data_IF_596628709322
#
_entry.id   IF_596628709322
#
_cell.length_a   1.000
_cell.length_b   1.000
_cell.length_c   1.000
_cell.angle_alpha   90.00
_cell.angle_beta   90.00
_cell.angle_gamma   90.00
#
_symmetry.space_group_name_H-M   'P 1'
#
loop_
_entity.id
_entity.type
_entity.pdbx_description
1 polymer ?
#
# COMPACT_ATOMS: atom_id res chain seq x y z
N UNK A 1 -22.31 -1.25 -12.83
CA UNK A 1 -20.71 -0.75 -12.74
C UNK A 1 -19.85 -2.03 -13.70
N UNK A 2 -18.88 -1.50 -14.65
CA UNK A 2 -17.90 -2.20 -15.36
C UNK A 2 -17.02 -1.99 -14.95
N UNK A 3 -15.47 -2.84 -15.35
CA UNK A 3 -13.99 -2.36 -15.05
C UNK A 3 -13.58 -2.97 -15.82
N UNK A 4 -12.31 -2.21 -16.27
CA UNK A 4 -11.16 -2.88 -17.65
C UNK A 4 -10.17 -2.53 -17.04
N UNK A 5 -9.17 -3.15 -17.22
CA UNK A 5 -7.79 -2.99 -16.92
C UNK A 5 -7.04 -2.67 -18.56
N UNK A 6 -5.96 -1.71 -18.49
CA UNK A 6 -5.93 -0.87 -20.22
C UNK A 6 -4.30 -0.94 -19.76
N UNK A 7 -3.66 -1.75 -20.46
CA UNK A 7 -1.93 -1.39 -20.40
C UNK A 7 -1.32 -2.43 -19.74
N UNK A 8 0.05 -2.72 -20.12
CA UNK A 8 0.77 -3.80 -19.27
C UNK A 8 2.18 -3.44 -18.18
N UNK A 9 2.69 -2.24 -18.65
CA UNK A 9 3.54 -1.86 -17.98
C UNK A 9 3.28 -0.50 -16.92
N UNK A 10 2.64 0.21 -17.16
CA UNK A 10 1.81 1.28 -16.47
C UNK A 10 0.52 1.16 -16.56
N UNK A 11 -0.36 -0.12 -16.15
CA UNK A 11 -1.26 -0.37 -16.33
C UNK A 11 -2.68 0.81 -16.17
N UNK A 12 -3.80 0.84 -16.02
CA UNK A 12 -4.52 1.90 -15.47
C UNK A 12 -6.12 1.30 -15.77
N UNK A 13 -6.91 1.01 -14.35
CA UNK A 13 -7.85 0.47 -14.06
C UNK A 13 -9.22 1.90 -14.49
N UNK A 14 -9.92 1.27 -15.54
CA UNK A 14 -11.14 2.12 -15.98
C UNK A 14 -12.49 1.45 -15.36
N UNK A 15 -13.26 2.13 -15.13
CA UNK A 15 -14.64 2.28 -14.50
C UNK A 15 -15.52 2.82 -15.57
N UNK A 16 -17.04 1.74 -15.68
CA UNK A 16 -18.11 2.61 -16.03
C UNK A 16 -19.05 2.72 -15.24
N UNK A 17 -19.62 3.88 -14.39
CA UNK A 17 -20.39 3.71 -13.00
C UNK A 17 -21.21 3.66 -13.62
N UNK A 18 -22.53 3.06 -12.97
CA UNK A 18 -24.21 3.51 -13.47
C UNK A 18 -24.58 5.05 -12.40
N UNK A 19 -25.37 5.88 -12.42
CA UNK A 19 -25.98 6.28 -11.52
C UNK A 19 -26.19 5.80 -9.92
N UNK A 20 -25.40 6.40 -9.21
CA UNK A 20 -25.31 5.75 -7.77
C UNK A 20 -24.63 4.89 -7.29
N UNK A 21 -23.50 4.23 -8.64
CA UNK A 21 -22.61 3.24 -8.53
C UNK A 21 -21.45 4.04 -7.50
N UNK A 22 -20.39 3.38 -6.38
CA UNK A 22 -19.29 3.89 -6.04
C UNK A 22 -18.04 3.22 -5.83
N UNK A 23 -17.42 3.71 -6.09
CA UNK A 23 -15.79 3.54 -5.54
C UNK A 23 -14.95 4.22 -4.77
N UNK A 24 -14.67 3.52 -3.95
CA UNK A 24 -13.22 4.57 -2.98
C UNK A 24 -12.03 4.20 -3.35
N UNK A 25 -11.43 5.40 -3.23
CA UNK A 25 -9.69 5.03 -2.60
C UNK A 25 -8.74 5.85 -1.87
N UNK A 26 -7.77 5.55 -1.56
CA UNK A 26 -7.04 6.44 -0.73
C UNK A 26 -6.90 7.86 -1.07
N UNK A 27 -6.93 8.88 -0.89
CA UNK A 27 -6.82 10.63 -0.81
C UNK A 27 -5.62 10.35 -2.33
N UNK A 28 -6.00 10.86 -3.08
CA UNK A 28 -4.68 11.36 -4.51
C UNK A 28 -4.57 10.45 -5.06
N UNK A 29 -5.02 8.62 -5.15
CA UNK A 29 -5.35 7.76 -6.43
C UNK A 29 -5.99 8.81 -7.83
N UNK A 30 -6.66 9.23 -7.38
CA UNK A 30 -7.96 9.55 -9.01
C UNK A 30 -6.74 10.49 -10.09
N UNK A 31 -7.00 9.76 -11.33
CA UNK A 31 -6.20 9.69 -12.67
C UNK A 31 -6.98 10.99 -13.69
N UNK A 32 -8.48 10.40 -13.61
CA UNK A 32 -9.37 10.74 -14.45
C UNK A 32 -10.66 10.77 -14.20
N UNK A 33 -11.77 11.22 -14.55
CA UNK A 33 -13.51 11.42 -13.93
C UNK A 33 -13.79 11.92 -15.08
N UNK A 34 -15.51 12.05 -15.75
CA UNK A 34 -16.02 12.28 -15.91
C UNK A 34 -17.16 13.54 -14.97
N UNK A 35 -17.98 14.63 -15.60
CA UNK A 35 -18.27 15.16 -14.90
C UNK A 35 -19.60 14.75 -14.03
N UNK A 36 -19.85 13.72 -14.23
CA UNK A 36 -20.97 13.63 -13.79
C UNK A 36 -20.44 12.56 -12.55
N UNK A 37 -19.42 12.23 -12.03
CA UNK A 37 -18.50 11.66 -10.63
C UNK A 37 -18.22 12.91 -9.84
N UNK A 38 -19.09 12.90 -8.67
CA UNK A 38 -19.04 13.26 -7.72
C UNK A 38 -17.69 12.96 -6.84
N UNK A 39 -17.07 13.56 -6.41
CA UNK A 39 -15.92 13.41 -5.08
C UNK A 39 -15.85 13.63 -3.69
N UNK A 40 -15.85 12.91 -3.25
CA UNK A 40 -16.48 13.38 -1.62
C UNK A 40 -15.15 12.66 -0.44
N UNK A 41 -14.02 13.37 0.21
CA UNK A 41 -12.90 13.21 1.17
C UNK A 41 -13.58 12.98 2.46
N UNK A 42 -13.14 11.96 2.91
CA UNK A 42 -13.65 11.24 4.21
C UNK A 42 -12.48 10.66 5.05
N UNK A 43 -12.28 11.06 6.20
CA UNK A 43 -11.70 10.62 7.66
C UNK A 43 -12.12 9.01 7.92
N UNK A 44 -11.69 7.63 7.04
CA UNK A 44 -11.51 6.83 7.21
C UNK A 44 -11.48 6.52 9.15
N UNK A 45 -12.45 6.76 10.22
CA UNK A 45 -11.99 6.28 11.16
C UNK A 45 -12.39 4.59 11.30
N UNK A 46 -11.53 3.59 11.57
CA UNK A 46 -11.60 2.28 11.58
C UNK A 46 -12.37 1.74 13.01
N UNK A 47 -13.57 1.21 12.38
CA UNK A 47 -14.35 0.74 13.74
C UNK A 47 -14.38 1.25 15.44
N UNK A 48 -15.45 1.93 15.23
CA UNK A 48 -16.23 2.14 16.53
C UNK A 48 -15.29 3.18 17.80
N UNK A 49 -15.06 4.04 17.54
CA UNK A 49 -14.24 4.80 19.21
C UNK A 49 -14.54 6.09 18.59
N UNK A 50 -15.26 6.78 19.52
CA UNK A 50 -15.59 8.37 19.80
C UNK A 50 -14.33 9.14 19.78
N UNK A 51 -14.64 10.46 19.99
CA UNK A 51 -13.19 11.55 19.75
C UNK A 51 -12.06 11.70 20.52
N UNK A 52 -11.51 10.62 21.47
CA UNK A 52 -10.67 9.74 22.39
C UNK A 52 -10.04 9.06 21.17
N UNK A 53 -10.52 8.25 20.36
CA UNK A 53 -10.25 7.03 19.06
C UNK A 53 -8.89 7.84 18.18
N UNK A 54 -9.62 8.93 17.67
CA UNK A 54 -8.93 10.32 16.91
C UNK A 54 -7.50 10.10 17.61
N UNK A 55 -7.26 11.05 18.70
CA UNK A 55 -6.26 11.68 19.52
C UNK A 55 -4.85 10.27 19.17
N UNK A 56 -5.58 8.97 19.70
CA UNK A 56 -4.54 8.20 20.38
C UNK A 56 -3.74 7.37 18.91
N UNK A 57 -4.48 7.77 17.38
CA UNK A 57 -4.20 7.18 16.32
C UNK A 57 -3.62 8.10 15.61
N UNK A 58 -3.46 9.16 15.58
CA UNK A 58 -2.58 10.56 15.10
C UNK A 58 -1.73 10.74 15.82
N UNK A 59 -1.39 10.38 17.21
CA UNK A 59 0.10 10.14 17.99
C UNK A 59 1.11 8.44 16.96
N UNK A 60 -0.09 7.45 16.54
CA UNK A 60 0.67 6.22 16.23
C UNK A 60 0.83 5.69 14.55
N UNK A 61 0.78 6.82 13.94
CA UNK A 61 0.85 6.73 12.77
C UNK A 61 -0.33 6.65 11.55
N UNK A 62 -0.88 8.01 11.03
CA UNK A 62 -1.32 7.89 9.82
C UNK A 62 -3.11 8.30 10.24
N UNK A 63 -3.79 9.10 9.90
CA UNK A 63 -5.20 8.75 9.02
C UNK A 63 -5.41 8.27 7.79
N UNK A 64 -5.59 7.13 7.27
CA UNK A 64 -6.24 6.77 6.55
C UNK A 64 -7.32 7.74 5.85
N UNK A 65 -6.84 9.28 4.61
CA UNK A 65 -7.88 9.59 3.93
C UNK A 65 -8.47 8.84 2.94
N UNK A 66 -9.23 8.37 2.85
CA UNK A 66 -10.56 7.73 2.25
C UNK A 66 -11.47 8.61 0.81
N UNK A 67 -11.43 8.70 -0.37
CA UNK A 67 -12.22 9.35 -1.23
C UNK A 67 -13.53 8.33 -1.70
N UNK A 68 -14.52 9.13 -1.71
CA UNK A 68 -15.78 8.71 -2.27
C UNK A 68 -15.87 8.92 -3.51
N UNK A 69 -15.78 8.44 -5.02
CA UNK A 69 -15.90 8.51 -5.91
C UNK A 69 -17.59 8.07 -6.60
N UNK A 70 -18.87 8.93 -6.73
CA UNK A 70 -20.01 8.50 -6.72
C UNK A 70 -20.37 9.07 -8.29
N UNK A 71 -21.12 8.31 -9.01
CA UNK A 71 -21.91 8.57 -10.07
C UNK A 71 -23.46 9.20 -10.21
N UNK A 72 -23.33 10.68 -10.44
CA UNK A 72 -24.49 11.57 -10.00
C UNK A 72 -25.79 11.57 -11.25
N UNK A 73 -26.50 10.98 -11.24
CA UNK A 73 -27.54 11.72 -12.29
C UNK A 73 -27.48 11.19 -14.04
N UNK A 74 -25.82 11.19 -14.00
CA UNK A 74 -25.94 10.32 -15.08
C UNK A 74 -24.64 9.29 -14.89
N UNK A 75 -24.65 8.31 -16.20
CA UNK A 75 -23.55 7.51 -15.72
C UNK A 75 -21.75 8.07 -16.13
N UNK A 76 -21.10 7.67 -15.69
CA UNK A 76 -19.62 8.37 -15.44
C UNK A 76 -18.34 7.18 -15.69
N UNK A 77 -17.36 7.96 -16.03
CA UNK A 77 -16.29 7.09 -16.25
C UNK A 77 -15.38 7.61 -14.91
N UNK A 78 -14.40 6.44 -14.44
CA UNK A 78 -13.73 6.89 -13.45
C UNK A 78 -12.34 5.87 -13.81
N UNK A 79 -11.11 6.47 -14.04
CA UNK A 79 -10.04 5.98 -13.88
C UNK A 79 -8.58 6.12 -12.71
N UNK A 80 -8.13 5.42 -12.64
CA UNK A 80 -6.76 4.53 -11.85
C UNK A 80 -5.44 4.18 -12.50
N UNK A 81 -4.64 5.09 -12.32
CA UNK A 81 -3.90 4.97 -13.04
C UNK A 81 -2.37 4.36 -12.24
N UNK A 82 -1.79 3.11 -12.38
CA UNK A 82 -0.31 2.50 -11.41
C UNK A 82 0.49 3.92 -11.43
N UNK A 83 0.96 3.97 -9.98
CA UNK A 83 2.04 4.84 -9.88
C UNK A 83 3.33 4.55 -10.52
N UNK A 84 4.01 3.40 -10.63
CA UNK A 84 5.01 2.43 -10.86
C UNK A 84 4.87 1.73 -11.90
N UNK A 85 5.46 1.17 -12.72
CA UNK A 85 5.15 -0.17 -13.96
C UNK A 85 5.31 -1.20 -13.01
N UNK A 86 3.85 -1.79 -13.16
CA UNK A 86 3.66 -3.11 -12.07
C UNK A 86 2.04 -4.02 -12.85
N UNK A 87 1.60 -4.17 -12.25
CA UNK A 87 0.23 -4.94 -12.02
C UNK A 87 -1.12 -4.74 -11.56
N UNK A 88 -1.91 -4.25 -11.37
CA UNK A 88 -3.35 -4.06 -10.61
C UNK A 88 -3.78 -5.52 -10.72
N UNK A 89 -4.48 -6.06 -9.73
CA UNK A 89 -5.01 -7.28 -9.11
C UNK A 89 -6.35 -7.19 -8.44
N UNK A 90 -7.35 -7.43 -9.13
CA UNK A 90 -8.29 -7.81 -8.48
C UNK A 90 -8.51 -8.85 -7.43
N UNK A 91 -9.12 -8.84 -6.07
CA UNK A 91 -9.21 -9.28 -5.16
C UNK A 91 -10.67 -9.15 -4.36
N UNK A 92 -11.30 -10.66 -4.31
CA UNK A 92 -12.43 -10.69 -3.57
C UNK A 92 -12.06 -10.51 -2.03
N UNK A 93 -12.95 -9.39 -1.26
CA UNK A 93 -12.78 -9.31 -0.15
C UNK A 93 -14.43 -9.78 0.43
N UNK A 94 -13.77 -10.66 1.91
CA UNK A 94 -15.42 -11.10 2.10
C UNK A 94 -15.15 -11.16 4.05
N UNK A 95 -15.83 -11.40 4.48
CA UNK A 95 -15.61 -12.19 5.78
C UNK A 95 -14.64 -13.67 5.89
N UNK A 96 -13.58 -13.42 6.21
CA UNK A 96 -12.94 -14.65 6.59
C UNK A 96 -11.45 -15.06 5.13
N UNK A 97 -11.87 -13.79 4.55
CA UNK A 97 -10.83 -13.70 3.14
C UNK A 97 -10.76 -12.10 2.65
N UNK A 98 -9.67 -11.38 3.72
CA UNK A 98 -8.88 -10.38 4.18
C UNK A 98 -7.62 -10.22 3.58
N UNK A 99 -7.27 -9.28 3.10
CA UNK A 99 -5.47 -9.57 2.50
C UNK A 99 -4.83 -8.45 3.89
N UNK A 100 -3.37 -8.78 3.93
CA UNK A 100 -2.58 -7.36 3.95
C UNK A 100 -1.71 -7.37 2.84
N UNK A 101 -1.45 -6.00 3.01
CA UNK A 101 -0.85 -5.53 1.37
C UNK A 101 0.18 -4.25 1.87
N UNK A 102 1.34 -4.49 1.52
CA UNK A 102 1.84 -3.47 1.49
C UNK A 102 1.88 -1.89 1.71
N UNK A 103 1.98 -1.06 2.37
CA UNK A 103 2.01 0.39 2.29
C UNK A 103 1.85 0.56 0.60
N UNK A 104 0.34 1.68 0.38
CA UNK A 104 0.63 2.37 -0.77
C UNK A 104 0.22 1.04 -1.98
N UNK A 105 -0.39 -0.23 -1.53
CA UNK A 105 -1.10 -1.42 -2.51
C UNK A 105 -2.67 -1.18 -2.89
N UNK A 106 -3.33 -0.15 -1.94
CA UNK A 106 -4.78 0.04 -2.50
C UNK A 106 -4.81 0.96 -3.22
N UNK A 107 -5.20 0.50 -4.46
CA UNK A 107 -5.47 1.26 -5.47
C UNK A 107 -6.89 1.82 -5.47
N UNK A 108 -7.56 0.87 -5.31
CA UNK A 108 -8.88 1.63 -5.13
C UNK A 108 -10.37 0.51 -4.52
N UNK A 109 -11.33 0.30 -4.55
CA UNK A 109 -12.46 -0.99 -3.75
C UNK A 109 -14.11 -0.45 -4.43
N UNK A 110 -14.51 -1.36 -4.13
CA UNK A 110 -15.93 -0.72 -3.96
C UNK A 110 -16.21 -0.40 -2.63
N UNK A 111 -17.39 0.15 -2.61
CA UNK A 111 -17.91 1.48 -1.17
C UNK A 111 -17.71 0.55 0.28
N UNK A 112 -18.39 -0.63 -0.01
CA UNK A 112 -18.24 -1.70 1.34
C UNK A 112 -16.69 -2.38 1.65
N UNK A 113 -15.61 -1.79 0.69
CA UNK A 113 -14.28 -2.47 1.44
C UNK A 113 -13.84 -1.67 2.22
N UNK A 114 -13.33 -2.13 3.35
CA UNK A 114 -12.56 -1.36 4.40
C UNK A 114 -11.00 -1.74 4.36
N UNK A 115 -10.13 -0.13 4.01
CA UNK A 115 -9.08 -0.06 4.57
C UNK A 115 -8.11 0.14 6.07
N UNK A 116 -7.53 -0.46 6.34
CA UNK A 116 -6.95 -0.24 7.70
C UNK A 116 -5.84 -1.02 8.05
N UNK A 117 -4.98 -0.12 9.54
CA UNK A 117 -3.32 -0.59 9.63
C UNK A 117 -3.28 -2.06 10.10
N UNK A 118 -2.89 -2.50 9.04
CA UNK A 118 -2.83 -4.52 9.88
C UNK A 118 -1.65 -4.91 10.33
N UNK A 119 -0.10 -4.19 9.89
CA UNK A 119 0.92 -4.17 10.99
C UNK A 119 1.84 -3.24 10.32
N UNK A 120 2.49 -2.60 11.73
CA UNK A 120 3.27 -1.66 11.88
C UNK A 120 4.54 -2.06 12.63
N UNK A 121 5.74 -2.08 12.37
CA UNK A 121 7.03 -2.06 13.06
C UNK A 121 8.12 -1.48 12.61
N UNK A 122 8.72 -0.45 13.59
CA UNK A 122 9.75 0.65 13.76
C UNK A 122 11.37 -0.72 13.46
N UNK A 123 11.84 -0.20 12.03
CA UNK A 123 13.19 -1.41 11.69
C UNK A 123 14.04 -0.61 11.83
N UNK A 124 14.02 0.74 12.14
CA UNK A 124 15.36 1.83 12.28
C UNK A 124 14.86 2.61 10.73
N UNK A 125 15.62 4.05 11.26
CA UNK A 125 15.10 4.95 10.04
C UNK A 125 15.49 5.36 8.79
N UNK A 126 16.72 3.90 8.72
CA UNK A 126 17.66 4.09 7.02
C UNK A 126 16.82 2.99 6.16
N UNK A 127 15.60 1.74 6.76
CA UNK A 127 15.54 1.13 5.25
C UNK A 127 13.90 0.78 4.77
N UNK A 128 12.97 1.20 5.97
CA UNK A 128 11.54 1.82 4.83
C UNK A 128 11.25 3.32 5.28
N UNK A 129 11.86 4.08 4.95
CA UNK A 129 11.96 5.71 5.56
C UNK A 129 11.01 5.81 7.24
N UNK A 130 11.25 6.85 7.55
CA UNK A 130 10.75 7.38 9.15
C UNK A 130 9.75 6.39 9.63
N UNK A 131 9.02 6.36 8.81
CA UNK A 131 7.44 5.75 9.54
C UNK A 131 7.78 4.02 9.73
N UNK A 132 8.77 3.51 9.22
CA UNK A 132 9.26 2.00 9.23
C UNK A 132 8.21 0.86 8.59
N UNK A 133 8.52 -0.37 8.70
CA UNK A 133 7.91 -1.06 7.35
C UNK A 133 6.31 -1.24 8.10
N UNK A 134 5.22 -0.99 6.97
CA UNK A 134 3.99 -0.86 7.55
C UNK A 134 3.27 -1.90 6.69
N UNK A 135 2.23 -2.84 6.91
CA UNK A 135 1.51 -3.94 6.14
C UNK A 135 -0.44 -2.47 6.51
N UNK A 136 -1.20 -2.40 5.47
CA UNK A 136 -2.35 -2.48 5.26
C UNK A 136 -3.20 -3.40 5.81
N UNK A 137 -4.39 -3.49 6.33
CA UNK A 137 -5.63 -4.80 6.30
C UNK A 137 -6.92 -4.42 5.36
N UNK A 138 -6.78 -4.86 4.39
CA UNK A 138 -7.72 -4.82 3.23
C UNK A 138 -9.33 -6.35 3.84
N UNK A 139 -10.51 -5.06 4.26
CA UNK A 139 -10.87 -6.15 4.58
C UNK A 139 -12.73 -5.59 4.16
N UNK A 140 -13.97 -6.10 5.11
CA UNK A 140 -15.03 -5.74 4.34
C UNK A 140 -15.82 -6.38 3.57
N UNK A 141 -16.40 -5.81 2.70
CA UNK A 141 -17.29 -7.40 1.51
C UNK A 141 -17.13 -6.16 0.51
N UNK A 142 -16.65 -6.97 -1.16
CA UNK A 142 -16.95 -6.59 -2.44
C UNK A 142 -15.27 -6.77 -3.10
N UNK A 143 -14.91 -5.84 -4.26
CA UNK A 143 -13.57 -6.37 -4.54
C UNK A 143 -12.61 -4.72 -4.52
N UNK A 144 -11.75 -5.46 -3.99
CA UNK A 144 -10.37 -4.16 -3.96
C UNK A 144 -9.76 -4.65 -5.26
N UNK A 145 -9.10 -3.78 -5.84
CA UNK A 145 -7.50 -3.24 -6.32
C UNK A 145 -6.34 -3.00 -6.16
N UNK A 146 -5.75 -4.42 -6.48
CA UNK A 146 -3.84 -3.76 -5.38
C UNK A 146 -3.66 -3.36 -6.61
N UNK A 147 -2.37 -2.51 -6.21
CA UNK A 147 -1.34 -2.11 -6.95
C UNK A 147 0.27 -2.54 -6.38
N UNK A 148 0.62 -3.66 -7.40
CA UNK A 148 1.89 -4.03 -6.99
C UNK A 148 3.09 -3.60 -8.40
N UNK A 149 3.91 -3.08 -7.86
CA UNK A 149 5.23 -2.74 -8.24
C UNK A 149 6.38 -3.69 -9.08
N UNK A 150 6.27 -3.69 -10.59
CA UNK A 150 7.16 -4.50 -11.10
C UNK A 150 6.62 -6.03 -11.26
N UNK A 151 7.49 -7.06 -11.64
CA UNK A 151 7.13 -8.15 -11.83
C UNK A 151 5.82 -8.64 -10.64
N UNK A 152 4.95 -9.86 -10.95
CA UNK A 152 3.89 -10.10 -9.56
C UNK A 152 4.38 -11.73 -9.86
N UNK A 153 4.77 -12.21 -8.55
CA UNK A 153 5.06 -14.09 -8.25
C UNK A 153 4.11 -14.03 -7.37
N UNK A 154 3.51 -15.27 -7.81
CA UNK A 154 2.20 -15.67 -7.11
C UNK A 154 2.59 -16.86 -6.23
N UNK A 155 1.98 -17.28 -5.26
CA UNK A 155 2.74 -18.55 -4.19
C UNK A 155 1.65 -18.81 -3.34
N UNK A 156 1.02 -20.30 -3.35
CA UNK A 156 0.04 -20.81 -2.36
C UNK A 156 1.31 -21.47 -1.07
N UNK A 157 1.39 -21.25 -0.23
CA UNK A 157 2.58 -21.45 0.68
C UNK A 157 1.28 -22.36 1.57
N UNK A 158 1.56 -23.71 1.55
CA UNK A 158 0.73 -25.17 2.43
C UNK A 158 1.23 -24.70 3.84
N UNK A 159 0.01 -25.32 4.58
CA UNK A 159 0.22 -25.46 6.32
C UNK A 159 1.61 -25.75 6.73
N UNK A 160 2.12 -24.68 7.44
CA UNK A 160 3.73 -24.83 7.90
C UNK A 160 5.12 -24.60 7.18
N UNK A 161 4.13 -24.63 5.52
CA UNK A 161 5.61 -23.72 4.62
C UNK A 161 5.81 -22.31 4.97
N UNK A 162 7.19 -22.09 5.07
CA UNK A 162 7.57 -20.69 5.53
C UNK A 162 8.34 -20.37 4.15
N UNK A 163 8.21 -19.20 3.60
CA UNK A 163 8.47 -18.26 3.01
C UNK A 163 9.86 -17.15 3.75
N UNK A 164 10.84 -17.20 3.09
CA UNK A 164 11.84 -15.98 3.72
C UNK A 164 11.78 -14.72 2.58
N UNK A 165 11.73 -13.72 2.80
CA UNK A 165 11.60 -12.51 1.49
C UNK A 165 12.07 -11.61 2.61
N UNK A 166 12.92 -10.66 1.51
CA UNK A 166 13.03 -9.18 1.95
C UNK A 166 11.62 -8.25 2.22
N UNK A 167 11.58 -8.11 2.92
CA UNK A 167 9.95 -6.89 3.59
C UNK A 167 10.01 -6.40 2.48
N UNK A 168 10.55 -5.35 1.47
CA UNK A 168 9.94 -4.62 0.48
C UNK A 168 9.47 -5.38 -0.95
N UNK A 169 9.63 -6.90 -0.74
CA UNK A 169 8.70 -7.66 -2.07
C UNK A 169 7.73 -8.63 -1.35
N UNK A 170 8.11 -8.12 -0.10
CA UNK A 170 6.18 -8.50 -0.29
C UNK A 170 5.37 -7.69 -0.47
N UNK A 171 4.50 -7.82 -1.14
CA UNK A 171 3.03 -7.09 -2.43
C UNK A 171 1.76 -6.97 -1.12
N UNK A 172 1.35 -8.35 -1.75
CA UNK A 172 0.35 -8.52 -0.61
C UNK A 172 0.34 -10.39 -0.05
N UNK A 173 -0.60 -10.40 0.87
CA UNK A 173 -0.56 -11.76 0.99
C UNK A 173 -2.19 -12.40 1.61
N UNK A 174 -2.87 -13.30 1.66
CA UNK A 174 -4.52 -13.71 2.54
C UNK A 174 -4.24 -13.69 4.01
N UNK A 175 -5.04 -13.07 4.79
CA UNK A 175 -5.13 -13.36 6.21
C UNK A 175 -4.49 -14.55 6.98
N UNK A 176 -4.63 -15.60 6.68
CA UNK A 176 -4.76 -16.84 6.89
C UNK A 176 -2.75 -17.39 7.13
N UNK A 177 -2.14 -16.59 6.18
CA UNK A 177 -0.81 -16.23 6.30
C UNK A 177 -0.55 -15.45 7.39
N UNK A 178 0.64 -16.31 8.36
CA UNK A 178 1.47 -15.42 9.51
C UNK A 178 2.49 -14.64 8.83
N UNK A 179 2.71 -13.66 9.59
CA UNK A 179 3.78 -12.69 8.87
C UNK A 179 4.57 -12.41 10.19
N UNK A 180 5.74 -12.33 10.16
CA UNK A 180 7.08 -11.72 11.20
C UNK A 180 7.95 -11.46 10.64
N UNK A 181 8.58 -10.23 11.23
CA UNK A 181 9.93 -10.19 10.63
C UNK A 181 11.21 -10.13 11.81
N UNK A 182 11.94 -10.89 11.01
CA UNK A 182 13.44 -11.51 12.03
C UNK A 182 14.94 -10.52 11.08
N UNK A 183 15.67 -10.64 12.13
CA UNK A 183 17.11 -10.61 11.68
C UNK A 183 17.55 -11.06 11.58
N UNK A 184 18.36 -11.42 10.43
CA UNK A 184 19.30 -12.88 9.92
C UNK A 184 20.52 -12.59 11.23
N UNK A 185 20.84 -13.70 12.39
CA UNK A 185 21.97 -13.99 13.24
C UNK A 185 23.18 -14.49 12.60
N UNK A 186 24.33 -13.06 12.77
CA UNK A 186 25.46 -13.71 12.14
C UNK A 186 25.64 -12.65 11.05
N UNK A 187 25.04 -11.93 10.44
CA UNK A 187 25.64 -10.83 9.44
C UNK A 187 25.96 -8.97 10.37
N UNK A 188 26.91 -9.07 11.36
CA UNK A 188 27.31 -7.84 11.83
C UNK A 188 27.93 -6.80 10.90
N UNK A 189 26.54 -5.59 10.89
CA UNK A 189 26.81 -4.20 10.52
C UNK A 189 28.33 -4.00 8.98
N UNK A 190 28.69 -4.50 8.65
CA UNK A 190 29.97 -4.33 7.36
C UNK A 190 29.26 -3.77 6.27
N UNK A 191 28.30 -4.21 5.66
CA UNK A 191 27.53 -3.96 4.57
C UNK A 191 26.74 -3.07 3.94
N UNK A 192 25.55 -2.87 4.88
CA UNK A 192 24.42 -1.83 4.89
C UNK A 192 24.22 -0.77 5.86
N UNK A 193 25.36 0.02 6.22
CA UNK A 193 25.52 0.99 7.53
C UNK A 193 25.11 0.97 8.50
N UNK A 194 25.11 -0.21 9.25
CA UNK A 194 25.18 -0.49 10.73
C UNK A 194 23.33 -0.94 10.99
N UNK A 195 22.76 -1.08 9.98
CA UNK A 195 20.71 -1.94 10.16
C UNK A 195 21.05 -3.02 9.62
N UNK A 196 20.71 -3.95 10.42
CA UNK A 196 21.17 -4.99 10.24
C UNK A 196 19.92 -6.12 8.67
N UNK A 197 20.06 -6.94 8.59
CA UNK A 197 19.75 -7.95 7.10
C UNK A 197 17.77 -8.36 7.54
N UNK A 198 16.80 -7.54 7.69
CA UNK A 198 16.08 -8.17 7.90
C UNK A 198 14.99 -8.69 6.91
N UNK A 199 14.27 -9.96 7.09
CA UNK A 199 13.65 -10.75 6.36
C UNK A 199 12.12 -11.04 6.77
N UNK A 200 11.19 -11.08 6.35
CA UNK A 200 9.88 -11.15 6.59
C UNK A 200 9.71 -12.84 6.38
N UNK A 201 9.45 -13.59 7.73
CA UNK A 201 8.94 -14.95 7.29
C UNK A 201 7.73 -15.08 7.27
N UNK A 202 6.84 -15.25 5.87
CA UNK A 202 5.21 -15.47 5.80
C UNK A 202 5.41 -16.82 5.83
N UNK A 203 4.27 -17.70 6.40
CA UNK A 203 4.24 -18.81 7.09
C UNK A 203 2.68 -19.14 6.60
N UNK A 204 2.47 -20.14 5.85
CA UNK A 204 0.64 -20.59 4.88
C UNK A 204 0.46 -21.45 6.20
N UNK A 205 -1.11 -21.52 6.08
CA UNK A 205 -1.73 -21.73 4.59
C UNK A 205 -2.15 -20.30 4.08
N UNK A 206 -2.05 -20.06 2.82
CA UNK A 206 -2.54 -19.15 1.98
C UNK A 206 -1.33 -18.53 0.93
N UNK A 207 -2.33 -17.90 -0.08
CA UNK A 207 -1.61 -17.28 -1.16
C UNK A 207 -0.87 -15.94 -0.56
N UNK A 208 0.33 -15.95 -1.31
CA UNK A 208 1.43 -14.67 -0.97
C UNK A 208 1.10 -13.90 -2.49
N UNK A 209 1.25 -12.80 -2.72
CA UNK A 209 1.72 -12.09 -4.17
C UNK A 209 3.12 -11.41 -3.51
N UNK A 210 4.28 -11.64 -4.19
CA UNK A 210 5.50 -10.92 -4.29
C UNK A 210 5.88 -9.97 -5.52
N UNK A 211 6.25 -8.54 -4.94
CA UNK A 211 6.53 -8.14 -6.35
C UNK A 211 8.03 -7.63 -6.47
N UNK A 212 8.62 -7.39 -7.62
CA UNK A 212 9.77 -7.67 -8.34
C UNK A 212 10.71 -5.69 -7.90
N UNK A 213 9.82 -5.27 -8.10
CA UNK A 213 10.07 -3.70 -8.16
C UNK A 213 9.52 -2.53 -6.60
N UNK A 214 10.22 -3.13 -5.62
CA UNK A 214 10.25 -2.20 -4.24
C UNK A 214 10.82 -0.63 -3.82
N UNK A 215 9.84 0.04 -3.86
CA UNK A 215 10.07 1.69 -4.31
C UNK A 215 11.40 2.39 -3.28
N UNK A 216 11.33 0.97 -1.98
CA UNK A 216 12.55 1.48 -1.52
C UNK A 216 14.05 1.60 -2.49
N UNK A 217 13.93 0.35 -3.10
CA UNK A 217 14.95 -0.17 -4.31
C UNK A 217 15.09 0.91 -5.04
N UNK A 218 14.13 1.30 -5.92
CA UNK A 218 14.00 2.58 -6.72
C UNK A 218 14.42 4.07 -6.23
N UNK A 219 13.86 4.04 -5.23
CA UNK A 219 14.36 5.17 -4.65
C UNK A 219 16.08 5.29 -4.16
N UNK A 220 16.95 4.16 -3.86
CA UNK A 220 18.17 4.28 -3.59
C UNK A 220 18.80 4.61 -4.92
N UNK A 221 18.15 4.03 -5.97
CA UNK A 221 18.71 3.81 -7.17
C UNK A 221 18.90 4.81 -8.00
N UNK A 222 17.82 5.67 -7.64
CA UNK A 222 17.76 7.17 -8.16
C UNK A 222 18.07 8.07 -7.57
N UNK A 223 18.43 7.78 -5.28
CA UNK A 223 19.50 8.66 -5.22
C UNK A 223 21.03 9.16 -5.25
N UNK A 224 21.59 7.59 -5.98
CA UNK A 224 22.42 7.82 -6.62
C UNK A 224 23.31 8.51 -8.04
N UNK A 225 21.91 9.31 -8.61
CA UNK A 225 21.77 10.52 -9.77
C UNK A 225 21.37 11.46 -9.25
N UNK A 226 21.15 11.41 -7.98
CA UNK A 226 20.67 13.17 -7.66
C UNK A 226 21.49 14.12 -7.52
N UNK A 227 21.80 15.33 -7.55
CA UNK A 227 22.40 16.02 -6.70
C UNK A 227 22.68 16.22 -5.12
N UNK A 228 24.19 15.94 -4.53
CA UNK A 228 23.70 16.13 -3.29
C UNK A 228 23.62 17.49 -2.97
N UNK A 229 22.86 17.70 -1.98
CA UNK A 229 22.05 19.30 -1.68
C UNK A 229 23.63 19.07 -0.52
N UNK A 230 24.46 20.34 -0.93
CA UNK A 230 25.42 20.52 0.51
C UNK A 230 24.65 21.28 1.71
N UNK A 231 24.42 20.20 2.96
CA UNK A 231 24.30 20.87 4.37
C UNK A 231 24.99 21.78 4.91
N UNK A 232 25.67 22.05 3.84
CA UNK A 232 27.36 22.93 4.56
C UNK A 232 26.73 24.62 4.36
N UNK A 233 25.01 25.18 3.73
CA UNK A 233 24.73 26.59 3.94
C UNK A 233 24.05 27.03 4.78
N UNK A 234 23.83 26.17 6.07
CA UNK A 234 22.71 27.26 6.95
C UNK A 234 23.50 27.31 8.18
N UNK A 235 24.90 27.01 8.58
CA UNK A 235 25.66 27.66 9.61
C UNK A 235 25.93 29.19 9.25
N UNK A 236 25.84 29.66 8.26
CA UNK A 236 26.53 30.90 8.32
C UNK A 236 25.62 32.48 8.30
N UNK A 237 24.23 32.20 8.85
CA UNK A 237 23.73 33.28 8.91
C UNK A 237 22.68 33.35 10.15
N UNK A 238 23.66 33.51 11.34
CA UNK A 238 23.33 33.95 12.44
C UNK A 238 24.48 34.87 13.44
N UNK A 239 24.59 35.59 12.92
CA UNK A 239 25.68 37.08 13.78
C UNK A 239 25.80 37.89 12.60
N UNK A 240 24.86 38.71 12.78
CA UNK A 240 24.93 39.98 12.39
C UNK A 240 23.64 40.83 13.20
#
# INVERSE_FOLDING_TARGET
>A
MQSRITGTTMPVLEFALEPNETIISEAGELSWMSSSIQMTTHTQFGGGGGIFGVLKRVAGGGSIFMTEYRAIGAPGELAFATKLPGHIVPVEVAPGREYMIHRHGFLCGTSQVQLGVGFQQSLGAGIFGGDGFLLQKVSGQGTAWLELSGELVMRDLQPGETLRVHPGHVGAFQSGVSFQITTVPGIKNMIFGGDGIFLAALTGPGRIWLQTLPISRLAHALAEFMPHENRREKIGRAHV
#
